data_IF_175989367275
#
_entry.id   IF_175989367275
#
_cell.length_a   1.000
_cell.length_b   1.000
_cell.length_c   1.000
_cell.angle_alpha   90.00
_cell.angle_beta   90.00
_cell.angle_gamma   90.00
#
_symmetry.space_group_name_H-M   'P 1'
#
loop_
_entity.id
_entity.type
_entity.pdbx_description
1 polymer ?
#
# COMPACT_ATOMS: atom_id res chain seq x y z
N UNK A 1 45.13 -11.87 29.43
CA UNK A 1 45.46 -11.09 28.95
C UNK A 1 45.19 -11.21 27.01
N UNK A 2 44.50 -10.32 26.25
CA UNK A 2 44.53 -10.22 24.55
C UNK A 2 43.87 -11.27 24.46
N UNK A 3 42.26 -10.85 23.63
CA UNK A 3 41.63 -9.57 23.41
C UNK A 3 40.39 -10.18 22.29
N UNK A 4 39.39 -9.90 23.01
CA UNK A 4 37.54 -10.03 22.11
C UNK A 4 38.07 -9.45 20.57
N UNK A 5 37.89 -10.20 20.08
CA UNK A 5 37.73 -10.16 18.13
C UNK A 5 36.12 -9.45 18.02
N UNK A 6 35.78 -7.78 18.25
CA UNK A 6 35.20 -7.12 18.08
C UNK A 6 34.23 -7.80 17.41
N UNK A 7 32.65 -8.15 17.21
CA UNK A 7 31.49 -8.22 16.20
C UNK A 7 31.56 -7.21 15.49
N UNK A 8 31.87 -7.34 14.38
CA UNK A 8 31.61 -6.15 13.21
C UNK A 8 30.19 -6.64 13.26
N UNK A 9 29.65 -5.43 13.44
CA UNK A 9 27.84 -5.70 12.94
C UNK A 9 27.93 -5.38 11.46
N UNK A 10 27.70 -6.22 10.73
CA UNK A 10 27.72 -6.42 9.19
C UNK A 10 26.32 -5.41 9.12
N UNK A 11 26.17 -4.35 8.85
CA UNK A 11 25.46 -3.30 8.36
C UNK A 11 24.84 -4.14 6.79
N UNK A 12 24.02 -4.68 6.87
CA UNK A 12 23.45 -5.22 6.46
C UNK A 12 22.55 -4.45 5.13
N UNK A 13 23.26 -4.32 3.36
CA UNK A 13 23.04 -3.80 2.53
C UNK A 13 22.48 -2.02 2.47
N UNK A 14 22.07 -1.14 3.11
CA UNK A 14 21.61 -0.46 2.34
C UNK A 14 21.00 -0.29 0.78
N UNK A 15 20.43 -1.16 0.21
CA UNK A 15 20.59 -1.03 -1.56
C UNK A 15 18.70 -0.62 -0.68
N UNK A 16 18.07 0.04 -1.05
CA UNK A 16 16.66 0.67 -1.09
C UNK A 16 16.45 1.91 -1.68
N UNK A 17 17.11 1.45 -2.67
CA UNK A 17 16.92 2.69 -3.37
C UNK A 17 15.56 2.83 -4.75
N UNK A 18 15.05 1.89 -4.44
CA UNK A 18 13.82 1.26 -4.98
C UNK A 18 12.25 1.21 -3.88
N UNK A 19 12.72 0.14 -3.02
CA UNK A 19 12.09 -0.26 -2.24
C UNK A 19 10.45 0.42 -1.78
N UNK A 20 10.75 1.68 -1.13
CA UNK A 20 9.66 2.13 -0.22
C UNK A 20 8.50 3.10 -1.82
N UNK A 21 9.04 3.21 -3.17
CA UNK A 21 8.67 3.78 -4.04
C UNK A 21 7.84 2.89 -5.33
N UNK A 22 8.76 1.49 -5.13
CA UNK A 22 8.14 0.16 -5.80
C UNK A 22 6.47 -0.26 -4.37
N UNK A 23 6.68 0.10 -3.40
CA UNK A 23 5.79 -0.56 -2.61
C UNK A 23 4.67 0.18 -2.09
N UNK A 24 5.12 1.59 -2.23
CA UNK A 24 3.84 2.47 -2.84
C UNK A 24 2.96 2.40 -4.09
N UNK A 25 4.01 1.95 -5.17
CA UNK A 25 3.23 1.84 -6.74
C UNK A 25 2.61 0.42 -6.81
N UNK A 26 2.94 -0.02 -5.55
CA UNK A 26 2.51 -1.98 -5.81
C UNK A 26 1.28 -1.26 -4.69
N UNK A 27 0.98 -0.82 -4.00
CA UNK A 27 -0.33 -0.44 -3.35
C UNK A 27 -1.29 0.43 -3.77
N UNK A 28 -1.09 1.23 -4.57
CA UNK A 28 -1.96 1.94 -5.35
C UNK A 28 -2.61 1.07 -6.48
N UNK A 29 -1.75 0.19 -7.39
CA UNK A 29 -2.20 -0.78 -8.04
C UNK A 29 -2.87 -2.03 -6.90
N UNK A 30 -3.41 -2.31 -5.94
CA UNK A 30 -3.85 -3.41 -5.23
C UNK A 30 -5.33 -2.24 -4.68
N UNK A 31 -5.06 -1.11 -4.49
CA UNK A 31 -5.96 -0.34 -4.85
C UNK A 31 -6.86 -0.09 -5.70
N UNK A 32 -6.35 -0.55 -7.11
CA UNK A 32 -7.32 -0.14 -8.27
C UNK A 32 -8.02 -1.26 -8.75
N UNK A 33 -6.94 -2.41 -8.37
CA UNK A 33 -7.51 -3.49 -8.16
C UNK A 33 -8.86 -4.13 -7.16
N UNK A 34 -8.99 -3.41 -5.83
CA UNK A 34 -9.89 -3.82 -5.53
C UNK A 34 -11.44 -2.77 -5.77
N UNK A 35 -11.09 -1.34 -6.31
CA UNK A 35 -12.31 -1.15 -7.22
C UNK A 35 -12.83 -1.63 -8.10
N UNK A 36 -11.68 -2.36 -9.24
CA UNK A 36 -12.40 -2.58 -10.35
C UNK A 36 -12.74 -4.28 -9.85
N UNK A 37 -12.18 -4.97 -9.06
CA UNK A 37 -13.10 -6.51 -7.89
C UNK A 37 -14.66 -5.89 -7.90
N UNK A 38 -14.70 -5.02 -6.78
CA UNK A 38 -15.89 -4.31 -6.43
C UNK A 38 -16.96 -3.83 -7.43
N UNK A 39 -15.99 -2.87 -7.94
CA UNK A 39 -17.14 -3.24 -9.56
C UNK A 39 -17.80 -3.96 -10.36
N UNK A 40 -17.16 -5.02 -10.70
CA UNK A 40 -17.11 -6.28 -11.29
C UNK A 40 -17.85 -6.99 -10.62
N UNK A 41 -17.79 -7.37 -9.18
CA UNK A 41 -18.93 -8.00 -8.39
C UNK A 41 -20.39 -7.14 -8.11
N UNK A 42 -20.09 -6.07 -8.18
CA UNK A 42 -21.54 -5.32 -8.25
C UNK A 42 -22.40 -5.26 -9.30
N UNK A 43 -21.49 -5.63 -10.39
CA UNK A 43 -22.11 -5.74 -11.91
C UNK A 43 -22.61 -7.21 -12.06
N UNK A 44 -21.98 -7.66 -11.70
CA UNK A 44 -22.44 -9.47 -11.31
C UNK A 44 -23.37 -9.63 -10.76
N UNK A 45 -23.64 -9.19 -9.38
CA UNK A 45 -24.89 -9.14 -8.76
C UNK A 45 -26.05 -8.76 -9.37
N UNK A 46 -25.68 -7.35 -9.80
CA UNK A 46 -27.08 -6.46 -10.65
C UNK A 46 -27.80 -7.81 -11.79
N UNK A 47 -27.10 -8.32 -12.71
CA UNK A 47 -27.06 -9.65 -13.69
C UNK A 47 -27.55 -11.00 -12.93
N UNK A 48 -28.01 -10.87 -11.45
CA UNK A 48 -28.05 -12.19 -11.23
C UNK A 48 -27.31 -13.05 -11.43
N UNK A 49 -25.93 -13.23 -11.34
CA UNK A 49 -25.21 -14.39 -11.89
C UNK A 49 -25.37 -15.21 -10.05
N UNK A 50 -26.01 -16.62 -10.00
CA UNK A 50 -25.60 -16.81 -9.15
C UNK A 50 -24.68 -17.51 -8.61
N UNK A 51 -22.94 -17.23 -9.10
CA UNK A 51 -21.94 -17.77 -8.76
C UNK A 51 -21.40 -16.39 -7.39
N UNK A 52 -22.04 -14.95 -7.86
CA UNK A 52 -21.97 -14.09 -7.10
C UNK A 52 -22.96 -13.54 -5.88
N UNK A 53 -22.66 -13.99 -4.69
CA UNK A 53 -22.91 -13.62 -3.41
C UNK A 53 -23.42 -11.74 -3.00
N UNK A 54 -24.25 -11.26 -2.36
CA UNK A 54 -24.75 -10.19 -1.89
C UNK A 54 -23.46 -9.69 -0.77
N UNK A 55 -23.36 -11.03 -0.16
CA UNK A 55 -22.19 -10.74 1.19
C UNK A 55 -20.55 -10.32 0.27
N UNK A 56 -20.55 -11.25 -0.88
CA UNK A 56 -19.08 -11.19 -1.47
C UNK A 56 -19.23 -10.00 -1.68
N UNK A 57 -19.83 -9.47 -2.61
CA UNK A 57 -20.10 -7.93 -3.25
C UNK A 57 -19.78 -6.83 -2.34
N UNK A 58 -20.83 -6.99 -1.25
CA UNK A 58 -20.37 -6.33 0.33
C UNK A 58 -19.32 -5.85 0.87
N UNK A 59 -18.47 -7.06 1.19
CA UNK A 59 -16.76 -7.47 1.57
C UNK A 59 -16.20 -6.98 0.44
N UNK A 60 -16.16 -7.09 -0.83
CA UNK A 60 -15.40 -6.54 -1.72
C UNK A 60 -15.33 -4.79 -1.74
N UNK A 61 -16.45 -4.42 -1.61
CA UNK A 61 -16.80 -2.87 -1.16
C UNK A 61 -16.21 -2.48 -0.29
N UNK A 62 -16.55 -3.37 0.83
CA UNK A 62 -15.50 -2.82 2.47
C UNK A 62 -13.79 -2.62 1.85
N UNK A 63 -13.69 -3.66 1.17
CA UNK A 63 -12.12 -3.98 1.24
C UNK A 63 -11.64 -2.38 0.15
N UNK A 64 -12.13 -2.72 -0.74
CA UNK A 64 -11.97 -1.13 -1.81
C UNK A 64 -12.11 0.58 -0.30
N UNK A 65 -12.99 0.41 -0.51
CA UNK A 65 -13.55 1.65 0.56
C UNK A 65 -12.31 1.83 1.59
N UNK A 66 -11.68 0.89 2.62
CA UNK A 66 -10.44 0.41 3.50
C UNK A 66 -9.57 1.28 2.63
N UNK A 67 -8.92 -0.09 1.77
CA UNK A 67 -7.46 0.11 1.07
C UNK A 67 -7.46 1.81 0.40
N UNK A 68 -8.56 2.22 -0.18
CA UNK A 68 -8.71 3.69 -0.74
C UNK A 68 -8.27 4.91 0.59
N UNK A 69 -8.72 4.65 1.77
CA UNK A 69 -8.44 5.32 2.51
C UNK A 69 -7.25 5.12 3.49
N UNK A 70 -6.81 4.05 3.39
CA UNK A 70 -5.45 3.67 3.31
C UNK A 70 -4.24 4.37 2.63
N UNK A 71 -4.88 4.28 1.40
CA UNK A 71 -3.71 5.14 -0.19
C UNK A 71 -3.67 6.52 -0.01
N UNK A 72 -4.90 7.10 0.58
CA UNK A 72 -5.21 8.39 1.10
C UNK A 72 -3.91 9.06 1.89
N UNK A 73 -3.94 8.43 2.44
CA UNK A 73 -3.25 8.34 4.12
C UNK A 73 -1.67 8.36 3.83
N UNK A 74 -1.49 7.24 3.29
CA UNK A 74 0.00 7.20 2.66
C UNK A 74 0.52 8.33 1.85
N UNK A 75 -0.52 8.90 0.75
CA UNK A 75 -0.88 9.96 -0.39
C UNK A 75 -0.24 11.11 0.68
N UNK A 76 -1.27 11.70 1.70
CA UNK A 76 -0.72 12.80 2.39
C UNK A 76 0.59 12.61 2.97
N UNK A 77 1.28 11.46 3.57
CA UNK A 77 2.40 11.57 4.21
C UNK A 77 3.21 11.80 3.42
N UNK A 78 3.27 11.29 1.99
CA UNK A 78 4.14 11.55 1.65
C UNK A 78 4.57 12.55 0.97
N UNK A 79 3.44 13.83 0.50
CA UNK A 79 3.31 15.01 0.29
C UNK A 79 3.49 15.91 1.49
N UNK A 80 3.32 15.56 2.94
CA UNK A 80 4.05 16.03 3.64
C UNK A 80 5.62 15.89 3.57
N UNK A 81 5.91 14.48 4.04
CA UNK A 81 7.46 14.89 3.70
C UNK A 81 7.98 15.08 3.09
N UNK A 82 7.39 15.40 1.57
CA UNK A 82 8.08 16.20 0.37
C UNK A 82 8.40 18.17 1.01
N UNK A 83 7.00 18.50 1.28
CA UNK A 83 7.33 19.86 1.66
C UNK A 83 8.37 20.33 3.23
N UNK A 84 8.04 19.23 4.17
CA UNK A 84 8.91 19.09 5.26
C UNK A 84 10.30 19.81 4.63
N UNK A 85 10.96 18.89 3.53
CA UNK A 85 12.19 18.67 3.13
C UNK A 85 12.01 20.13 2.43
N UNK A 86 11.25 20.68 1.59
CA UNK A 86 11.29 21.51 1.37
C UNK A 86 11.43 23.05 2.27
N UNK A 87 11.03 23.15 3.32
CA UNK A 87 10.92 23.97 4.28
C UNK A 87 12.05 24.28 5.33
N UNK A 88 12.67 22.81 5.25
CA UNK A 88 14.14 22.66 6.15
C UNK A 88 15.42 23.50 5.46
N UNK A 89 15.24 23.81 4.20
CA UNK A 89 16.47 24.50 3.40
C UNK A 89 16.37 26.12 2.87
N UNK A 90 15.23 26.89 3.91
CA UNK A 90 15.56 27.95 3.67
C UNK A 90 16.35 28.77 5.19
#
# INVERSE_FOLDING_TARGET
MSGAKLGTPDRAAATTDGGFIDAIGGALDKVSQLQANSSGLSKEFQMENPDVGLEETMIAMQKASLGFQAAVQVRNKVVQAYNDIMNMNV
#
